data_IF_358156732257
#
_entry.id   IF_358156732257
#
_cell.length_a   1.000
_cell.length_b   1.000
_cell.length_c   1.000
_cell.angle_alpha   90.00
_cell.angle_beta   90.00
_cell.angle_gamma   90.00
#
_symmetry.space_group_name_H-M   'P 1'
#
loop_
_entity.id
_entity.type
_entity.pdbx_description
1 polymer ?
#
# COMPACT_ATOMS: atom_id res chain seq x y z
N UNK A 1 3.03 15.17 -8.24
CA UNK A 1 2.72 15.99 -9.47
C UNK A 1 3.26 14.46 -10.27
N UNK A 2 1.81 14.71 -10.82
CA UNK A 2 1.59 13.41 -12.25
C UNK A 2 2.35 13.51 -13.51
N UNK A 3 3.47 13.26 -13.46
CA UNK A 3 4.23 13.80 -14.90
C UNK A 3 5.03 12.61 -15.53
N UNK A 4 4.64 13.02 -16.98
CA UNK A 4 5.28 11.86 -17.34
C UNK A 4 4.63 10.37 -17.69
N UNK A 5 4.96 9.24 -17.78
CA UNK A 5 4.14 7.86 -18.17
C UNK A 5 3.90 7.18 -16.80
N UNK A 6 4.43 8.01 -15.62
CA UNK A 6 4.30 7.31 -14.69
C UNK A 6 2.89 8.42 -13.43
N UNK A 7 3.37 9.74 -14.06
CA UNK A 7 2.45 10.24 -13.80
C UNK A 7 0.48 9.79 -14.68
N UNK A 8 1.02 9.28 -15.75
CA UNK A 8 -0.27 8.66 -16.19
C UNK A 8 -0.43 7.53 -15.90
N UNK A 9 0.54 6.50 -15.82
CA UNK A 9 -0.23 5.13 -14.68
C UNK A 9 -0.85 5.66 -13.60
N UNK A 10 -0.36 6.11 -12.27
CA UNK A 10 -0.96 6.61 -11.26
C UNK A 10 -1.89 7.02 -11.57
N UNK A 11 -2.55 7.84 -12.65
CA UNK A 11 -4.32 8.82 -12.23
C UNK A 11 -4.81 7.86 -13.11
N UNK A 12 -4.67 7.19 -14.30
CA UNK A 12 -5.45 6.05 -14.92
C UNK A 12 -5.79 4.97 -13.48
N UNK A 13 -4.57 4.30 -13.10
CA UNK A 13 -4.99 3.22 -11.89
C UNK A 13 -5.92 3.87 -11.10
N UNK A 14 -6.07 5.02 -10.25
CA UNK A 14 -6.19 5.59 -9.52
C UNK A 14 -8.09 5.62 -9.96
N UNK A 15 -8.07 6.02 -11.09
CA UNK A 15 -9.43 6.71 -11.81
C UNK A 15 -10.39 4.99 -11.81
N UNK A 16 -9.79 3.86 -12.53
CA UNK A 16 -9.97 2.63 -12.40
C UNK A 16 -10.21 1.99 -11.28
N UNK A 17 -9.67 2.38 -10.07
CA UNK A 17 -9.77 1.95 -8.68
C UNK A 17 -10.69 2.19 -7.96
N UNK A 18 -11.00 3.50 -8.16
CA UNK A 18 -11.89 4.14 -7.59
C UNK A 18 -13.76 4.13 -7.76
N UNK A 19 -13.53 3.60 -9.55
CA UNK A 19 -14.87 3.58 -10.46
C UNK A 19 -15.09 1.76 -10.30
N UNK A 20 -13.78 1.07 -9.90
CA UNK A 20 -14.27 -0.30 -9.33
C UNK A 20 -14.58 -0.35 -7.86
N UNK A 21 -14.19 0.48 -7.03
CA UNK A 21 -15.09 0.68 -5.46
C UNK A 21 -16.23 0.88 -5.50
N UNK A 22 -16.70 2.05 -6.21
CA UNK A 22 -17.69 2.97 -6.33
C UNK A 22 -18.79 2.12 -6.80
N UNK A 23 -18.95 0.92 -7.95
CA UNK A 23 -19.50 0.39 -8.42
C UNK A 23 -20.14 -1.36 -7.65
N UNK A 24 -18.96 -1.48 -6.44
CA UNK A 24 -19.86 -2.05 -5.21
C UNK A 24 -19.98 -1.74 -4.18
N UNK A 25 -19.76 -0.69 -3.72
CA UNK A 25 -20.15 0.25 -2.81
C UNK A 25 -19.82 1.70 -3.16
N UNK A 26 -20.82 2.72 -3.47
CA UNK A 26 -21.01 3.34 -3.87
C UNK A 26 -20.57 5.00 -3.23
N UNK A 27 -20.81 3.98 -1.89
CA UNK A 27 -20.33 5.57 -0.97
C UNK A 27 -19.16 5.60 0.11
N UNK A 28 -18.73 4.69 -0.32
CA UNK A 28 -17.00 3.96 0.28
C UNK A 28 -16.15 4.70 -0.51
N UNK A 29 -16.19 5.47 -1.59
CA UNK A 29 -15.36 5.97 -2.29
C UNK A 29 -15.05 7.39 -2.62
N UNK A 30 -14.91 8.74 -2.93
CA UNK A 30 -14.99 9.23 -3.92
C UNK A 30 -15.64 8.28 -5.27
N UNK A 31 -16.76 9.33 -6.08
CA UNK A 31 -17.37 9.19 -7.28
C UNK A 31 -16.53 9.44 -8.17
N UNK A 32 -15.74 8.85 -9.37
CA UNK A 32 -14.28 9.38 -10.01
C UNK A 32 -15.38 10.09 -11.52
N UNK A 33 -15.20 11.01 -11.86
CA UNK A 33 -15.62 11.68 -13.10
C UNK A 33 -15.06 11.49 -14.28
N UNK A 34 -13.90 11.54 -14.20
CA UNK A 34 -13.06 11.72 -15.39
C UNK A 34 -11.75 11.73 -14.92
N UNK A 35 -10.84 11.32 -16.04
CA UNK A 35 -8.86 12.03 -16.01
C UNK A 35 -8.70 12.11 -17.09
N UNK A 36 -7.54 12.53 -17.54
CA UNK A 36 -6.88 12.99 -18.70
C UNK A 36 -5.97 13.85 -18.92
N UNK A 37 -5.05 13.96 -19.92
CA UNK A 37 -4.03 14.39 -20.38
C UNK A 37 -3.87 16.26 -20.53
N UNK A 38 -3.05 17.06 -19.82
CA UNK A 38 -3.47 18.37 -20.22
C UNK A 38 -2.88 19.13 -21.18
N UNK A 39 -3.44 19.57 -21.94
CA UNK A 39 -3.15 20.15 -23.36
C UNK A 39 -2.16 21.03 -24.00
N UNK A 40 -1.45 21.45 -22.78
CA UNK A 40 -0.48 22.21 -22.93
C UNK A 40 0.16 23.02 -22.37
N UNK A 41 0.82 21.67 -21.64
CA UNK A 41 1.97 21.60 -20.51
C UNK A 41 3.21 20.87 -21.49
N UNK A 42 4.43 21.88 -21.02
CA UNK A 42 5.74 21.60 -21.67
C UNK A 42 5.86 20.31 -21.00
N UNK A 43 5.72 19.80 -20.27
CA UNK A 43 6.26 18.03 -19.53
C UNK A 43 4.44 17.72 -19.89
N UNK A 44 4.45 16.34 -20.02
CA UNK A 44 3.14 15.60 -19.88
C UNK A 44 2.57 15.21 -18.83
N UNK A 45 1.94 16.23 -18.24
CA UNK A 45 0.81 16.01 -17.05
C UNK A 45 -0.48 15.51 -17.04
N UNK A 46 -0.74 14.91 -16.21
CA UNK A 46 -2.24 14.49 -15.90
C UNK A 46 -3.20 14.74 -14.78
N UNK A 47 -4.46 14.85 -14.87
CA UNK A 47 -5.68 14.77 -13.80
C UNK A 47 -6.30 13.85 -13.44
N UNK A 48 -6.62 14.27 -12.29
CA UNK A 48 -7.87 13.48 -11.56
C UNK A 48 -9.35 14.42 -11.67
N UNK A 49 -10.47 13.93 -11.90
CA UNK A 49 -11.62 14.51 -11.51
C UNK A 49 -12.85 13.42 -10.94
N UNK A 50 -12.62 13.83 -9.39
CA UNK A 50 -13.56 13.06 -8.73
C UNK A 50 -14.60 14.27 -7.57
N UNK A 51 -15.12 13.35 -6.82
CA UNK A 51 -16.22 13.55 -6.09
C UNK A 51 -15.33 14.40 -4.68
N UNK A 52 -15.71 15.42 -4.81
CA UNK A 52 -14.97 15.86 -2.76
C UNK A 52 -16.17 15.85 -2.14
N UNK A 53 -15.24 15.22 -1.19
CA UNK A 53 -15.38 14.73 0.20
C UNK A 53 -15.34 15.60 1.29
N UNK A 54 -15.99 16.19 2.10
CA UNK A 54 -14.71 16.77 3.52
C UNK A 54 -14.38 15.70 4.60
N UNK A 55 -12.97 15.87 5.02
CA UNK A 55 -12.47 15.13 5.63
C UNK A 55 -12.88 15.11 6.90
N UNK A 56 -13.81 14.42 7.95
CA UNK A 56 -14.13 14.54 9.20
C UNK A 56 -12.93 13.93 10.06
N UNK A 57 -13.29 12.50 10.91
CA UNK A 57 -12.12 12.14 11.81
C UNK A 57 -11.11 10.93 10.79
N UNK A 58 -10.28 11.39 10.98
CA UNK A 58 -8.81 10.63 10.46
C UNK A 58 -8.48 9.82 11.34
N UNK A 59 -7.58 8.32 11.70
CA UNK A 59 -8.62 7.42 10.84
C UNK A 59 -10.08 7.56 11.79
N UNK A 60 -11.39 6.60 10.77
CA UNK A 60 -12.40 6.49 11.41
C UNK A 60 -12.85 5.66 11.85
N UNK A 61 -14.14 5.43 12.69
CA UNK A 61 -14.17 4.65 14.10
C UNK A 61 -13.78 3.19 13.71
N UNK A 62 -13.17 2.58 14.41
CA UNK A 62 -12.96 1.08 14.09
C UNK A 62 -13.97 0.14 13.82
N UNK A 63 -15.07 0.09 14.18
CA UNK A 63 -16.11 -0.65 14.50
C UNK A 63 -16.99 -0.57 12.99
N UNK A 64 -17.14 0.78 12.59
CA UNK A 64 -17.61 1.08 11.26
C UNK A 64 -16.94 0.92 10.75
N UNK A 65 -16.06 1.69 10.98
CA UNK A 65 -14.88 1.29 8.87
C UNK A 65 -14.55 0.01 8.83
N UNK A 66 -14.13 -0.66 9.53
CA UNK A 66 -14.02 -2.22 9.05
C UNK A 66 -15.24 -3.30 9.39
N UNK A 67 -16.36 -3.03 9.61
CA UNK A 67 -17.82 -2.95 8.87
C UNK A 67 -17.72 -3.02 7.49
N UNK A 68 -17.55 -1.65 7.42
CA UNK A 68 -17.71 -1.58 5.57
C UNK A 68 -16.55 -2.15 5.08
N UNK A 69 -15.11 -2.23 5.33
CA UNK A 69 -14.23 -2.47 4.68
C UNK A 69 -14.52 -4.11 4.38
N UNK A 70 -14.75 -5.07 5.38
CA UNK A 70 -15.23 -6.41 5.11
C UNK A 70 -16.54 -6.53 4.47
N UNK A 71 -17.48 -5.44 4.10
CA UNK A 71 -18.42 -4.93 3.01
C UNK A 71 -17.62 -5.69 1.83
N UNK A 72 -17.27 -4.47 1.56
CA UNK A 72 -16.88 -4.33 0.07
C UNK A 72 -15.62 -5.72 -0.03
N UNK A 73 -15.24 -6.39 0.47
CA UNK A 73 -14.21 -7.26 0.16
C UNK A 73 -15.32 -8.81 0.21
N UNK A 74 -16.34 -8.80 1.01
CA UNK A 74 -17.59 -10.20 0.79
C UNK A 74 -18.06 -10.00 -0.66
N UNK A 75 -18.39 -8.17 -1.04
CA UNK A 75 -19.69 -7.78 -2.01
C UNK A 75 -18.64 -7.65 -3.52
N UNK A 76 -17.66 -7.54 -3.43
CA UNK A 76 -17.15 -7.27 -5.01
C UNK A 76 -16.91 -8.93 -5.42
N UNK A 77 -16.91 -8.74 -6.62
CA UNK A 77 -16.92 -10.65 -7.54
C UNK A 77 -15.41 -9.70 -8.46
N UNK A 78 -14.35 -10.40 -8.54
CA UNK A 78 -13.65 -10.79 -10.23
C UNK A 78 -14.43 -10.36 -11.15
N UNK A 79 -14.31 -9.90 -12.01
CA UNK A 79 -15.02 -9.87 -13.33
C UNK A 79 -14.68 -11.33 -14.23
N UNK A 80 -13.26 -11.67 -13.74
CA UNK A 80 -12.81 -13.26 -14.48
C UNK A 80 -12.52 -14.29 -13.62
N UNK A 81 -12.95 -13.98 -12.32
CA UNK A 81 -12.89 -15.05 -10.97
C UNK A 81 -11.38 -15.33 -10.37
N UNK A 82 -10.77 -14.37 -11.01
CA UNK A 82 -9.41 -14.51 -11.20
C UNK A 82 -8.54 -13.21 -10.21
N UNK A 83 -7.34 -13.50 -9.90
CA UNK A 83 -6.63 -12.38 -8.88
C UNK A 83 -5.92 -11.98 -10.29
N UNK A 84 -6.14 -10.08 -9.79
CA UNK A 84 -5.11 -9.46 -10.66
C UNK A 84 -6.19 -7.98 -11.05
N UNK A 85 -6.40 -7.60 -12.03
CA UNK A 85 -6.99 -6.12 -12.49
C UNK A 85 -6.70 -6.30 -14.05
N UNK A 86 -7.78 -5.06 -14.53
CA UNK A 86 -7.63 -5.02 -16.08
C UNK A 86 -6.64 -4.04 -16.66
N UNK A 87 -5.33 -3.52 -15.53
CA UNK A 87 -4.91 -2.30 -15.20
C UNK A 87 -3.61 -1.98 -14.83
N UNK A 88 -2.34 -1.61 -15.08
CA UNK A 88 -2.03 -0.89 -13.73
C UNK A 88 -2.67 -0.45 -12.74
N UNK A 89 -2.50 -0.47 -11.59
CA UNK A 89 -2.59 0.50 -10.42
C UNK A 89 -1.10 0.76 -9.75
N UNK A 90 -0.94 1.96 -8.85
CA UNK A 90 0.13 2.36 -8.66
C UNK A 90 -0.15 1.77 -7.30
N UNK A 91 1.11 1.83 -6.12
CA UNK A 91 1.12 2.22 -4.33
C UNK A 91 1.76 3.64 -4.47
N UNK A 92 1.15 4.34 -4.57
CA UNK A 92 1.26 5.79 -4.45
C UNK A 92 2.31 5.98 -5.67
N UNK A 93 3.56 6.18 -5.86
CA UNK A 93 4.14 6.15 -7.74
C UNK A 93 5.06 4.83 -7.62
N UNK A 94 4.60 4.13 -7.05
CA UNK A 94 5.38 2.33 -7.84
C UNK A 94 4.39 1.90 -8.15
N UNK A 95 4.40 1.45 -9.40
CA UNK A 95 3.11 0.70 -10.72
C UNK A 95 3.78 -0.37 -9.99
N UNK A 96 2.21 -1.12 -9.89
CA UNK A 96 2.26 -2.66 -9.24
C UNK A 96 1.95 -3.66 -10.82
N UNK A 97 2.47 -4.87 -10.38
CA UNK A 97 2.02 -5.85 -10.90
C UNK A 97 0.33 -6.41 -10.84
N UNK A 98 -0.37 -5.69 -11.83
CA UNK A 98 -1.91 -6.15 -11.38
C UNK A 98 -2.40 -5.66 -12.70
N UNK A 99 -2.02 -5.83 -13.99
CA UNK A 99 -2.26 -6.04 -15.49
C UNK A 99 -2.34 -7.36 -16.05
N UNK A 100 -2.78 -8.19 -14.86
CA UNK A 100 -2.95 -9.20 -15.61
C UNK A 100 -4.40 -10.15 -14.42
N UNK A 101 -3.99 -11.92 -14.73
CA UNK A 101 -4.98 -12.45 -14.11
C UNK A 101 -4.75 -13.97 -13.99
N UNK A 102 -4.46 -13.97 -12.55
CA UNK A 102 -4.41 -15.37 -12.07
C UNK A 102 -5.09 -16.16 -11.45
N UNK A 103 -5.06 -17.30 -11.31
CA UNK A 103 -5.74 -18.10 -10.92
C UNK A 103 -5.33 -18.47 -9.47
N UNK A 104 -3.76 -18.05 -9.22
CA UNK A 104 -3.26 -18.47 -7.97
C UNK A 104 -2.49 -17.03 -7.38
N UNK A 105 -3.42 -17.08 -6.19
CA UNK A 105 -2.81 -15.98 -5.61
C UNK A 105 -1.87 -16.34 -4.86
N UNK A 106 -0.84 -17.10 -4.37
CA UNK A 106 0.46 -17.32 -4.51
C UNK A 106 1.29 -17.04 -5.83
N UNK A 107 0.58 -17.13 -6.70
CA UNK A 107 1.39 -17.11 -8.21
C UNK A 107 1.55 -15.08 -8.02
N UNK A 108 -0.02 -15.00 -7.87
CA UNK A 108 0.22 -13.04 -8.01
C UNK A 108 0.84 -12.23 -7.22
N UNK A 109 0.75 -12.84 -5.91
CA UNK A 109 1.66 -12.32 -4.51
C UNK A 109 3.22 -12.20 -5.08
N UNK A 110 3.65 -13.90 -5.56
CA UNK A 110 4.62 -14.08 -5.73
C UNK A 110 5.75 -12.53 -6.65
N UNK A 111 4.85 -12.81 -7.56
CA UNK A 111 4.99 -11.28 -8.96
C UNK A 111 5.05 -10.18 -8.54
N UNK A 112 4.30 -9.50 -7.04
CA UNK A 112 3.90 -8.46 -6.60
C UNK A 112 5.22 -8.61 -5.85
N UNK A 113 5.51 -8.71 -4.76
CA UNK A 113 7.14 -8.73 -3.76
C UNK A 113 8.33 -8.71 -4.67
N UNK A 114 8.70 -9.75 -5.53
CA UNK A 114 9.80 -10.12 -6.42
C UNK A 114 9.74 -8.58 -7.39
N UNK A 115 8.83 -7.83 -7.47
CA UNK A 115 8.83 -6.52 -8.09
C UNK A 115 9.21 -5.50 -7.46
N UNK A 116 8.61 -5.60 -6.14
CA UNK A 116 9.33 -4.51 -5.27
C UNK A 116 10.47 -4.36 -4.77
N UNK A 117 10.84 -5.89 -4.52
CA UNK A 117 12.23 -6.25 -4.42
C UNK A 117 13.27 -5.66 -5.59
N UNK A 118 12.83 -5.80 -6.46
CA UNK A 118 13.41 -5.34 -7.60
C UNK A 118 13.64 -3.72 -7.91
N UNK A 119 12.84 -3.16 -7.55
CA UNK A 119 12.34 -1.78 -7.70
C UNK A 119 13.24 -1.13 -6.22
N UNK A 120 13.51 -1.60 -5.10
CA UNK A 120 13.72 -0.92 -3.77
C UNK A 120 15.94 -1.80 -4.05
N UNK A 121 16.32 -2.71 -5.25
CA UNK A 121 17.40 -2.67 -5.92
C UNK A 121 17.76 -1.94 -6.71
N UNK A 122 16.83 -1.42 -7.37
CA UNK A 122 17.41 0.09 -8.41
C UNK A 122 17.29 0.91 -8.17
N UNK A 123 16.54 1.17 -6.52
CA UNK A 123 16.88 2.28 -5.88
C UNK A 123 17.69 2.49 -5.11
N UNK A 124 18.13 2.06 -4.38
CA UNK A 124 19.01 1.61 -3.42
C UNK A 124 20.16 1.05 -3.87
N UNK A 125 20.61 0.30 -4.55
CA UNK A 125 21.88 -0.34 -4.90
C UNK A 125 21.76 -1.78 -4.34
N UNK A 126 22.96 -2.47 -4.39
CA UNK A 126 23.50 -3.98 -3.86
C UNK A 126 22.76 -4.32 -2.20
N UNK A 127 22.82 -4.97 -1.48
CA UNK A 127 22.46 -6.08 -0.28
C UNK A 127 22.48 -6.97 -0.39
N UNK A 128 23.50 -7.65 -0.76
CA UNK A 128 23.25 -9.13 -0.63
C UNK A 128 22.52 -9.91 0.70
N UNK A 129 22.56 -9.68 1.51
CA UNK A 129 21.97 -10.08 2.58
C UNK A 129 20.36 -10.20 2.82
N UNK A 130 20.09 -8.61 1.83
CA UNK A 130 18.63 -8.55 1.60
C UNK A 130 17.89 -9.29 0.67
N UNK A 131 18.70 -9.36 -0.06
CA UNK A 131 18.96 -10.16 -1.77
C UNK A 131 18.65 -11.55 -1.20
N UNK A 132 19.29 -12.23 -0.26
CA UNK A 132 19.21 -14.04 0.02
C UNK A 132 18.23 -14.36 0.48
N UNK A 133 17.51 -13.44 1.72
CA UNK A 133 16.37 -13.67 2.35
C UNK A 133 15.11 -13.11 1.57
N UNK A 134 15.42 -12.49 0.38
CA UNK A 134 14.04 -12.17 -0.30
C UNK A 134 13.79 -13.35 -0.92
N UNK A 135 15.29 -13.71 -1.73
CA UNK A 135 15.07 -14.96 -2.63
C UNK A 135 14.30 -15.94 -2.07
N UNK A 136 14.58 -16.31 -0.86
CA UNK A 136 14.13 -17.12 0.05
C UNK A 136 12.63 -17.11 0.64
N UNK A 137 12.26 -15.59 0.79
CA UNK A 137 10.66 -15.23 0.86
C UNK A 137 9.98 -15.83 -0.03
N UNK A 138 10.55 -15.43 -1.25
CA UNK A 138 10.03 -16.13 -2.70
C UNK A 138 9.84 -17.00 -3.06
N UNK A 139 11.12 -18.37 -2.81
CA UNK A 139 10.98 -19.34 -3.36
C UNK A 139 10.50 -20.58 -1.82
N UNK A 140 10.49 -20.57 -0.84
CA UNK A 140 10.29 -20.92 0.20
C UNK A 140 8.90 -20.54 1.35
N UNK A 141 8.80 -19.01 1.64
CA UNK A 141 7.97 -18.66 2.65
C UNK A 141 6.81 -18.51 1.73
N UNK A 142 6.66 -18.10 0.56
CA UNK A 142 5.42 -17.53 0.21
C UNK A 142 4.62 -18.87 -0.50
N UNK A 143 5.37 -19.77 -0.81
CA UNK A 143 4.70 -21.37 -1.37
C UNK A 143 4.39 -21.83 0.03
N UNK A 144 4.97 -22.24 1.37
CA UNK A 144 4.51 -23.02 2.03
C UNK A 144 3.38 -21.79 2.78
N UNK A 145 3.36 -20.61 2.71
CA UNK A 145 2.19 -19.81 3.31
C UNK A 145 1.23 -19.30 2.70
N UNK A 146 1.03 -19.49 1.65
CA UNK A 146 -0.01 -19.04 0.41
C UNK A 146 -0.51 -19.98 -0.10
N UNK A 147 0.39 -21.11 -0.70
CA UNK A 147 -0.44 -22.24 -1.12
C UNK A 147 -1.62 -23.17 -0.55
N UNK A 148 -1.32 -22.79 0.71
CA UNK A 148 -2.44 -23.93 1.58
C UNK A 148 -3.71 -23.28 1.50
N UNK A 149 -3.81 -21.51 1.48
CA UNK A 149 -5.31 -21.23 1.51
C UNK A 149 -5.76 -21.60 0.43
N UNK A 150 -5.42 -22.12 -0.91
CA UNK A 150 -6.11 -23.03 -2.48
C UNK A 150 -5.78 -24.30 -2.49
N UNK A 151 -5.36 -25.12 -1.47
CA UNK A 151 -5.22 -26.41 -1.63
C UNK A 151 -5.76 -27.69 -0.80
N UNK A 152 -5.79 -28.36 -0.65
CA UNK A 152 -7.01 -29.57 0.17
C UNK A 152 -7.91 -29.28 0.28
N UNK A 153 -8.91 -28.97 -0.89
CA UNK A 153 -9.98 -28.39 -0.94
C UNK A 153 -10.50 -27.19 -0.87
N UNK A 154 -9.04 -26.50 -0.19
CA UNK A 154 -9.56 -24.54 0.41
C UNK A 154 -9.63 -24.09 -0.92
N UNK A 155 -10.41 -23.11 -0.46
CA UNK A 155 -10.17 -21.57 -1.65
C UNK A 155 -10.50 -20.38 -1.15
N UNK A 156 -9.69 -19.68 -1.57
CA UNK A 156 -9.99 -17.73 -1.25
C UNK A 156 -10.75 -17.50 -2.51
N UNK A 157 -11.38 -16.31 -2.24
CA UNK A 157 -12.47 -15.26 -3.05
C UNK A 157 -11.27 -14.51 -3.21
N UNK A 158 -11.10 -14.25 -4.38
CA UNK A 158 -10.41 -12.88 -4.92
C UNK A 158 -11.61 -11.51 -4.61
N UNK A 159 -11.26 -10.47 -3.91
CA UNK A 159 -12.02 -9.39 -3.48
C UNK A 159 -11.40 -8.75 -3.91
N UNK A 160 -11.78 -7.30 -4.54
CA UNK A 160 -11.59 -6.26 -4.45
C UNK A 160 -10.95 -5.21 -3.31
N UNK A 161 -9.89 -5.28 -3.41
CA UNK A 161 -9.36 -4.54 -2.21
C UNK A 161 -9.00 -3.22 -2.75
N UNK A 162 -8.66 -1.90 -1.55
CA UNK A 162 -8.43 -0.87 -1.95
C UNK A 162 -6.89 -0.37 -2.61
N UNK A 163 -6.09 -1.20 -1.32
CA UNK A 163 -4.64 -1.53 -2.32
C UNK A 163 -3.49 -0.86 -1.24
N UNK A 164 -4.08 0.37 -0.41
CA UNK A 164 -2.82 1.42 0.29
C UNK A 164 -3.67 1.53 1.69
N UNK A 165 -4.00 0.74 2.20
CA UNK A 165 -5.11 1.41 3.52
C UNK A 165 -4.26 1.45 4.78
N UNK A 166 -4.00 2.64 4.64
CA UNK A 166 -3.27 3.50 5.78
C UNK A 166 -4.24 4.73 6.97
N UNK A 167 -3.84 5.07 7.60
CA UNK A 167 -5.03 6.10 8.55
C UNK A 167 -5.05 7.17 7.58
N UNK A 168 -4.02 7.58 6.69
CA UNK A 168 -4.54 9.00 5.83
C UNK A 168 -4.86 8.47 4.71
N UNK A 169 -5.32 7.51 4.65
CA UNK A 169 -6.39 7.05 3.26
C UNK A 169 -7.34 6.59 3.68
N UNK A 170 -7.88 7.14 5.22
CA UNK A 170 -8.81 6.61 5.44
C UNK A 170 -9.83 7.48 6.30
N UNK A 171 -10.68 7.98 6.21
CA UNK A 171 -11.59 9.25 6.80
C UNK A 171 -13.13 8.70 6.85
N UNK A 172 -13.40 9.62 8.36
CA UNK A 172 -15.14 9.87 8.40
C UNK A 172 -15.29 11.10 7.33
N UNK A 173 -16.51 11.02 6.68
CA UNK A 173 -17.39 12.08 5.39
C UNK A 173 -17.81 13.10 6.56
N UNK A 174 -17.44 13.98 6.59
CA UNK A 174 -18.38 15.14 7.39
C UNK A 174 -19.90 15.02 7.31
N UNK A 175 -20.19 14.93 6.04
CA UNK A 175 -21.86 15.60 6.26
C UNK A 175 -22.56 14.35 6.49
N UNK A 176 -22.01 12.87 6.03
CA UNK A 176 -22.69 11.53 6.35
C UNK A 176 -22.57 10.90 7.62
N UNK A 177 -21.02 11.39 7.99
CA UNK A 177 -20.50 10.51 9.89
C UNK A 177 -20.14 9.03 8.94
N UNK A 178 -19.94 8.62 7.68
CA UNK A 178 -19.53 7.09 7.22
C UNK A 178 -18.24 7.45 7.12
N UNK A 179 -17.73 6.38 6.97
CA UNK A 179 -16.07 6.22 6.76
C UNK A 179 -16.20 5.70 5.11
N UNK A 180 -15.22 6.15 4.86
CA UNK A 180 -14.51 6.62 3.39
C UNK A 180 -13.25 5.90 3.32
N UNK A 181 -12.81 5.90 1.76
CA UNK A 181 -11.55 6.00 1.33
C UNK A 181 -10.99 6.41 0.11
N UNK A 182 -9.85 6.97 0.29
CA UNK A 182 -9.28 7.65 -1.24
C UNK A 182 -7.75 7.30 -1.59
N UNK A 183 -7.44 7.69 -2.71
CA UNK A 183 -5.64 7.37 -3.10
C UNK A 183 -5.47 5.89 -3.24
N UNK A 184 -6.75 5.40 -4.29
CA UNK A 184 -7.06 3.50 -4.49
C UNK A 184 -5.62 3.07 -5.26
N UNK A 185 -5.30 1.97 -5.07
CA UNK A 185 -4.67 0.92 -5.95
C UNK A 185 -4.70 -0.40 -5.90
N UNK A 186 -6.40 -0.20 -6.45
CA UNK A 186 -6.82 -1.27 -5.97
C UNK A 186 -6.51 -2.66 -7.15
N UNK A 187 -7.23 -3.81 -6.29
CA UNK A 187 -6.81 -5.14 -7.59
C UNK A 187 -7.52 -6.17 -7.24
N UNK A 188 -8.01 -7.00 -7.35
CA UNK A 188 -8.71 -8.45 -6.64
C UNK A 188 -7.00 -9.17 -6.24
N UNK A 189 -7.36 -9.36 -4.82
CA UNK A 189 -6.63 -9.53 -4.05
C UNK A 189 -7.11 -11.10 -3.29
N UNK A 190 -6.29 -11.73 -2.29
CA UNK A 190 -6.73 -11.83 -1.20
C UNK A 190 -7.30 -10.84 0.12
N UNK A 191 -8.05 -11.24 0.99
CA UNK A 191 -8.77 -10.19 1.67
C UNK A 191 -7.94 -9.72 2.91
N UNK A 192 -6.83 -10.79 3.22
CA UNK A 192 -5.87 -10.79 4.22
C UNK A 192 -5.08 -9.46 4.25
N UNK A 193 -4.23 -9.28 2.82
CA UNK A 193 -3.40 -8.43 2.35
C UNK A 193 -3.49 -6.91 2.64
N UNK A 194 -4.61 -6.72 2.45
CA UNK A 194 -5.49 -5.10 2.83
C UNK A 194 -4.72 -4.95 4.22
N UNK A 195 -5.22 -5.42 4.73
CA UNK A 195 -4.65 -5.47 6.48
C UNK A 195 -2.99 -5.66 7.02
N UNK A 196 -2.43 -6.13 5.87
CA UNK A 196 -0.91 -6.32 6.29
C UNK A 196 -0.37 -4.84 6.60
N UNK A 197 -0.98 -3.48 5.79
CA UNK A 197 -0.47 -2.27 5.78
C UNK A 197 -0.86 -2.48 7.47
N UNK A 198 -1.38 -2.84 8.15
CA UNK A 198 -2.11 -2.46 9.37
C UNK A 198 -1.03 -2.95 10.45
N UNK A 199 0.33 -3.82 9.95
CA UNK A 199 0.92 -4.60 10.78
C UNK A 199 1.97 -3.71 11.33
N UNK A 200 2.46 -2.68 10.41
CA UNK A 200 3.07 -1.69 10.94
C UNK A 200 3.18 -0.28 11.75
N UNK A 201 3.66 -0.39 12.54
CA UNK A 201 3.45 0.23 14.47
C UNK A 201 3.66 1.98 13.61
N UNK A 202 3.94 2.82 12.84
CA UNK A 202 3.74 4.14 12.24
C UNK A 202 2.51 4.33 12.48
N UNK A 203 1.45 3.44 11.67
CA UNK A 203 0.35 3.90 11.42
C UNK A 203 -0.98 3.31 12.53
N UNK A 204 -2.02 4.55 12.57
CA UNK A 204 -2.73 4.46 13.64
C UNK A 204 -3.72 3.17 13.59
N UNK A 205 -4.00 2.42 12.24
CA UNK A 205 -4.88 1.62 11.99
C UNK A 205 -3.98 -0.05 12.23
N UNK A 206 -2.27 0.40 13.38
CA UNK A 206 -2.65 -0.41 13.98
C UNK A 206 -2.98 -1.01 15.49
N UNK A 207 -3.41 -0.20 15.70
CA UNK A 207 -4.18 -0.24 16.93
C UNK A 207 -5.34 -1.76 16.94
N UNK A 208 -4.70 -3.00 17.69
CA UNK A 208 -5.18 -3.80 17.46
C UNK A 208 -7.03 -3.72 17.43
N UNK A 209 -7.35 -3.05 17.94
CA UNK A 209 -8.97 -2.51 17.94
C UNK A 209 -9.34 -2.79 16.19
N UNK A 210 -8.98 -2.25 15.69
CA UNK A 210 -8.96 -2.76 13.87
C UNK A 210 -9.11 -3.61 13.28
N UNK A 211 -7.91 -4.56 13.94
CA UNK A 211 -7.48 -6.07 13.47
C UNK A 211 -8.60 -6.69 13.98
N UNK A 212 -9.10 -7.17 15.16
CA UNK A 212 -10.24 -7.27 15.94
C UNK A 212 -11.28 -7.28 15.95
N UNK A 213 -11.99 -6.00 14.65
CA UNK A 213 -13.03 -5.60 14.44
C UNK A 213 -13.02 -6.53 12.81
N UNK A 214 -12.07 -5.81 12.20
CA UNK A 214 -12.03 -6.75 11.40
C UNK A 214 -12.52 -8.35 10.98
N UNK A 215 -11.64 -8.84 11.66
CA UNK A 215 -12.00 -10.26 11.80
C UNK A 215 -13.05 -10.69 12.52
N UNK A 216 -14.17 -9.67 13.22
CA UNK A 216 -15.45 -10.25 13.31
C UNK A 216 -16.31 -10.18 11.99
N UNK A 217 -16.31 -9.33 11.09
CA UNK A 217 -16.62 -9.47 9.87
C UNK A 217 -15.87 -10.26 8.97
N UNK A 218 -14.92 -10.64 8.60
CA UNK A 218 -14.17 -11.30 7.70
C UNK A 218 -13.60 -12.47 8.45
N UNK A 219 -13.74 -13.40 8.98
CA UNK A 219 -13.25 -14.61 9.22
C UNK A 219 -11.53 -14.70 8.37
N UNK A 220 -10.70 -15.43 9.64
CA UNK A 220 -9.38 -15.89 9.49
C UNK A 220 -9.43 -16.78 7.94
N UNK A 221 -8.96 -16.90 7.24
CA UNK A 221 -8.62 -18.12 6.32
C UNK A 221 -7.87 -19.04 6.88
N UNK A 222 -8.03 -20.21 6.45
CA UNK A 222 -7.34 -21.89 6.95
C UNK A 222 -6.22 -22.21 6.08
N UNK A 223 -4.89 -22.56 6.72
CA UNK A 223 -4.79 -22.44 7.94
C UNK A 223 -4.91 -21.42 8.97
N UNK A 224 -5.76 -21.14 10.37
CA UNK A 224 -5.86 -20.06 10.72
C UNK A 224 -4.08 -19.57 11.68
N UNK A 225 -3.80 -20.76 12.05
CA UNK A 225 -2.42 -20.62 12.56
C UNK A 225 -1.39 -20.25 11.59
N UNK A 226 -1.30 -19.93 11.00
CA UNK A 226 -0.80 -19.67 9.90
C UNK A 226 -0.62 -18.12 9.35
N UNK A 227 -2.23 -17.30 10.07
CA UNK A 227 -2.31 -15.97 10.20
C UNK A 227 -1.66 -14.96 9.96
N UNK A 228 -0.40 -14.89 11.68
CA UNK A 228 0.23 -14.16 11.98
C UNK A 228 1.71 -14.11 11.24
N UNK A 229 1.96 -15.36 10.30
CA UNK A 229 2.75 -15.01 9.75
C UNK A 229 2.55 -14.61 7.72
N UNK A 230 1.21 -14.87 7.50
CA UNK A 230 0.58 -14.51 6.67
C UNK A 230 0.96 -12.95 7.05
N UNK A 231 -0.15 -12.20 7.93
CA UNK A 231 0.14 -10.78 8.19
C UNK A 231 1.79 -10.04 8.38
N UNK A 232 2.59 -10.82 8.77
CA UNK A 232 4.04 -10.69 8.52
C UNK A 232 3.88 -10.45 7.11
N UNK A 233 4.39 -11.33 5.90
CA UNK A 233 4.73 -11.59 4.85
C UNK A 233 3.69 -10.75 4.20
N UNK A 234 2.16 -9.94 4.36
CA UNK A 234 1.68 -9.15 3.98
C UNK A 234 2.34 -7.77 4.18
N UNK A 235 2.59 -7.19 5.16
CA UNK A 235 3.09 -6.23 5.45
C UNK A 235 4.80 -5.94 4.64
N UNK A 236 5.86 -7.15 4.23
CA UNK A 236 6.59 -6.66 3.55
C UNK A 236 6.81 -6.05 2.65
N UNK A 237 5.68 -5.80 1.54
CA UNK A 237 4.86 -5.16 0.50
C UNK A 237 5.34 -3.89 0.67
N UNK A 238 4.38 -3.16 1.81
CA UNK A 238 3.70 -2.06 2.19
C UNK A 238 5.32 -1.36 2.65
N UNK A 239 5.79 -1.86 3.61
CA UNK A 239 7.06 -1.90 4.10
C UNK A 239 7.94 -1.51 3.22
N UNK A 240 8.20 -2.14 2.04
CA UNK A 240 9.24 -2.09 0.74
C UNK A 240 8.93 -0.71 0.12
N UNK A 241 8.12 -0.92 -0.41
CA UNK A 241 7.02 0.22 -0.79
C UNK A 241 7.35 1.53 -0.24
N UNK A 242 7.28 2.00 1.05
CA UNK A 242 7.70 2.97 1.80
C UNK A 242 9.11 2.93 1.99
N UNK A 243 9.97 1.89 1.92
CA UNK A 243 11.51 1.97 1.89
C UNK A 243 11.78 2.93 0.72
N UNK A 244 11.35 2.64 -0.77
CA UNK A 244 11.66 3.02 -1.57
C UNK A 244 11.38 4.49 -2.12
N UNK A 245 10.08 4.96 -1.46
CA UNK A 245 9.77 6.11 -1.87
C UNK A 245 10.06 7.17 -0.53
N UNK A 246 10.58 6.87 0.75
CA UNK A 246 10.82 7.27 1.61
C UNK A 246 12.42 7.64 1.96
N UNK A 247 13.15 8.71 1.56
CA UNK A 247 14.17 9.13 1.56
C UNK A 247 14.65 8.72 3.01
N UNK A 248 16.06 8.38 3.66
CA UNK A 248 16.63 8.11 4.73
C UNK A 248 16.14 7.28 5.78
N UNK A 249 14.43 7.02 5.65
CA UNK A 249 13.88 5.85 6.17
C UNK A 249 14.84 4.56 6.61
N UNK A 250 14.50 4.26 8.02
CA UNK A 250 15.06 2.58 8.54
C UNK A 250 14.64 1.56 7.90
N UNK A 251 13.42 1.20 7.12
CA UNK A 251 12.59 0.16 6.86
C UNK A 251 12.77 -1.03 5.79
N UNK A 252 13.89 -0.71 5.48
CA UNK A 252 14.77 -1.80 4.36
C UNK A 252 15.39 -2.55 5.54
N UNK A 253 15.44 -2.26 6.78
CA UNK A 253 16.04 -3.31 7.48
C UNK A 253 14.99 -3.79 8.00
N UNK A 254 14.06 -3.33 8.68
CA UNK A 254 12.48 -3.78 9.05
C UNK A 254 12.17 -4.68 8.13
N UNK A 255 12.05 -4.82 6.82
CA UNK A 255 11.92 -5.80 5.72
C UNK A 255 12.72 -6.73 6.22
N UNK A 256 14.00 -6.47 6.00
CA UNK A 256 15.10 -7.78 5.95
C UNK A 256 15.06 -8.54 7.46
N UNK A 257 14.33 -7.67 8.88
CA UNK A 257 14.46 -8.86 10.00
C UNK A 257 12.82 -9.18 10.00
N UNK A 258 11.92 -8.90 9.27
CA UNK A 258 10.97 -9.41 8.83
C UNK A 258 10.99 -10.88 7.56
N UNK A 259 11.54 -10.45 6.90
CA UNK A 259 11.99 -11.91 6.24
C UNK A 259 12.43 -12.86 6.18
N UNK A 260 13.58 -12.46 7.51
CA UNK A 260 14.49 -13.12 8.15
C UNK A 260 13.54 -13.72 9.10
N UNK A 261 12.64 -13.20 9.76
CA UNK A 261 12.27 -13.98 10.78
C UNK A 261 11.00 -15.07 10.30
N UNK A 262 10.51 -15.01 9.07
CA UNK A 262 9.82 -15.98 8.46
C UNK A 262 11.12 -17.03 8.00
N UNK A 263 11.99 -16.54 7.40
CA UNK A 263 12.74 -17.67 6.48
C UNK A 263 13.29 -18.81 8.16
N UNK A 264 13.85 -18.01 9.29
CA UNK A 264 13.69 -18.61 10.23
C UNK A 264 13.07 -20.03 10.85
N UNK A 265 11.95 -19.85 10.83
CA UNK A 265 10.57 -20.80 10.89
C UNK A 265 10.25 -21.34 9.80
N UNK A 266 10.53 -21.06 8.56
CA UNK A 266 9.99 -22.31 7.62
C UNK A 266 11.37 -22.86 6.71
N UNK A 267 12.23 -22.31 6.17
CA UNK A 267 13.57 -22.37 5.90
C UNK A 267 15.07 -22.22 6.90
N UNK A 268 15.51 -22.74 7.84
CA UNK A 268 16.21 -22.44 8.65
C UNK A 268 17.52 -23.05 7.94
N UNK A 269 17.35 -24.26 7.56
CA UNK A 269 18.56 -24.64 6.70
C UNK A 269 19.21 -23.96 5.75
N UNK A 270 18.47 -23.67 4.96
CA UNK A 270 18.70 -22.91 3.60
C UNK A 270 18.64 -21.86 4.17
N UNK A 271 18.68 -20.88 5.27
CA UNK A 271 18.84 -19.25 5.73
C UNK A 271 20.58 -19.91 6.18
N UNK A 272 20.71 -20.72 6.97
CA UNK A 272 21.93 -21.20 7.55
C UNK A 272 23.60 -21.51 6.23
N UNK A 273 22.57 -21.89 5.43
CA UNK A 273 23.43 -22.22 4.21
C UNK A 273 23.34 -20.76 3.37
N UNK A 274 22.79 -19.64 3.15
CA UNK A 274 22.66 -18.49 2.79
C UNK A 274 23.88 -17.68 3.52
N UNK A 275 23.83 -17.72 4.88
CA UNK A 275 24.74 -16.68 5.32
C UNK A 275 25.65 -17.34 5.79
N UNK A 276 26.06 -18.36 5.73
CA UNK A 276 27.77 -19.94 5.51
C UNK A 276 28.27 -18.65 4.12
N UNK A 277 27.88 -19.04 3.16
CA UNK A 277 28.10 -18.65 1.93
C UNK A 277 28.83 -17.08 1.72
N UNK A 278 27.83 -16.28 2.53
CA UNK A 278 28.54 -14.42 2.98
C UNK A 278 29.58 -14.80 3.68
N UNK A 279 29.74 -15.34 4.68
CA UNK A 279 30.55 -15.02 5.68
C UNK A 279 32.12 -16.09 4.86
N UNK A 280 31.91 -16.90 3.56
CA UNK A 280 33.19 -16.82 2.52
C UNK A 280 33.08 -16.12 1.61
N UNK A 281 33.22 -14.64 1.78
CA UNK A 281 34.11 -14.36 1.17
C UNK A 281 35.35 -14.20 1.47
N UNK A 282 36.16 -14.93 0.96
CA UNK A 282 38.06 -14.39 1.20
C UNK A 282 37.91 -12.87 1.29
N UNK A 283 38.66 -12.53 2.66
CA UNK A 283 39.39 -11.24 2.60
C UNK A 283 40.22 -10.71 1.73
N UNK A 284 39.94 -9.97 0.77
CA UNK A 284 40.56 -9.52 0.05
C UNK A 284 41.84 -9.88 0.93
N UNK A 285 43.49 -10.72 0.58
CA UNK A 285 44.81 -10.27 1.33
C UNK A 285 45.05 -8.82 0.82
N UNK A 286 44.64 -7.80 1.42
CA UNK A 286 45.83 -6.97 1.23
C UNK A 286 47.04 -7.02 1.16
N UNK A 287 48.04 -7.12 0.30
CA UNK A 287 49.41 -7.17 0.61
C UNK A 287 49.61 -6.27 1.53
N UNK A 288 50.23 -7.00 2.23
CA UNK A 288 51.34 -6.51 3.57
C UNK A 288 52.48 -6.11 2.67
N UNK A 289 52.30 -4.67 2.13
CA UNK A 289 53.36 -3.49 2.31
C UNK A 289 54.26 -3.18 3.00
N UNK A 290 55.71 -3.85 3.16
CA UNK A 290 56.47 -3.99 3.68
C UNK A 290 56.97 -2.48 4.01
N UNK A 291 56.37 -1.73 3.46
CA UNK A 291 57.12 -0.59 3.69
C UNK A 291 56.36 0.70 4.74
N UNK A 292 56.11 0.24 5.64
CA UNK A 292 55.35 1.20 6.66
C UNK A 292 56.26 1.75 7.76
N UNK A 293 57.50 1.90 7.46
CA UNK A 293 58.97 2.37 8.02
C UNK A 293 59.29 3.89 7.42
N UNK A 294 58.02 4.97 6.89
CA UNK A 294 58.61 6.07 6.33
C UNK A 294 57.70 7.26 6.46
N UNK A 295 57.08 6.98 7.63
CA UNK A 295 55.46 8.41 7.40
C UNK A 295 55.20 8.44 9.10
N UNK A 296 56.24 8.31 10.31
CA UNK A 296 56.48 9.01 11.05
C UNK A 296 57.61 10.44 11.00
N UNK A 297 57.10 10.91 10.46
CA UNK A 297 57.70 12.84 10.78
C UNK A 297 56.77 13.87 9.94
N UNK A 298 55.95 14.17 11.05
CA UNK A 298 55.56 15.62 10.71
C UNK A 298 54.11 15.51 11.43
N UNK A 299 53.86 16.64 12.27
CA UNK A 299 52.88 17.56 13.09
C UNK A 299 51.75 16.73 14.54
N UNK A 300 53.25 16.70 15.63
CA UNK A 300 52.58 16.67 17.09
C UNK A 300 51.89 18.21 16.91
N UNK A 301 52.13 19.09 16.45
CA UNK A 301 52.07 20.20 17.54
C UNK A 301 50.60 21.07 17.54
N UNK A 302 49.73 20.55 16.45
CA UNK A 302 48.11 21.25 16.03
C UNK A 302 47.23 20.77 16.69
N UNK A 303 47.57 19.28 17.61
CA UNK A 303 46.30 19.22 18.01
C UNK A 303 46.09 18.67 19.53
N UNK A 304 47.00 19.43 20.31
CA UNK A 304 46.71 19.66 21.65
C UNK A 304 45.83 21.16 21.98
N UNK A 305 45.42 21.41 21.13
CA UNK A 305 44.25 23.16 21.62
C UNK A 305 43.00 22.98 21.07
N UNK A 306 42.31 21.47 21.07
CA UNK A 306 40.61 21.89 20.72
C UNK A 306 39.88 20.78 21.27
N UNK A 307 40.86 19.97 22.23
CA UNK A 307 39.92 19.12 23.28
C UNK A 307 39.45 19.59 24.78
N UNK A 308 39.25 21.05 24.78
CA UNK A 308 39.29 21.35 26.47
C UNK A 308 37.87 22.24 26.41
N UNK A 309 36.86 22.28 25.50
CA UNK A 309 36.27 23.07 25.63
C UNK A 309 34.68 22.31 25.54
N UNK A 310 34.42 21.40 26.39
CA UNK A 310 33.12 20.58 26.16
C UNK A 310 33.20 19.54 27.18
N UNK A 311 33.53 19.81 28.79
CA UNK A 311 32.84 19.52 29.44
C UNK A 311 32.62 20.21 30.70
N UNK A 312 31.61 20.73 30.91
CA UNK A 312 30.66 21.36 32.43
C UNK A 312 29.75 21.26 32.41
N UNK A 313 29.64 20.27 33.70
CA UNK A 313 28.19 19.97 34.37
C UNK A 313 27.29 21.43 35.17
N UNK A 314 25.99 21.32 34.65
CA UNK A 314 25.35 22.08 35.38
C UNK A 314 24.08 21.40 36.12
N UNK A 315 24.44 21.87 37.52
CA UNK A 315 23.39 21.59 38.78
C UNK A 315 23.13 22.87 39.40
N UNK A 316 21.75 23.31 39.34
CA UNK A 316 20.92 23.39 40.48
C UNK A 316 20.75 25.06 40.20
N UNK A 317 19.44 25.84 40.42
CA UNK A 317 19.19 26.52 41.40
C UNK A 317 17.14 26.77 40.59
N UNK A 318 16.11 26.37 40.89
CA UNK A 318 15.43 27.01 41.65
C UNK A 318 14.16 28.32 41.40
N UNK A 319 13.34 28.34 40.99
CA UNK A 319 11.98 29.31 41.22
C UNK A 319 10.79 29.03 41.39
N UNK A 320 10.06 29.61 42.27
CA UNK A 320 9.34 29.41 42.89
C UNK A 320 7.52 28.34 42.76
N UNK A 321 7.12 27.47 43.33
CA UNK A 321 5.58 27.60 43.17
C UNK A 321 4.73 28.56 43.87
N UNK A 322 3.56 29.53 43.57
CA UNK A 322 2.66 29.78 44.18
C UNK A 322 1.57 28.90 44.39
N UNK A 323 0.82 28.74 45.92
CA UNK A 323 -0.05 27.97 45.65
C UNK A 323 -1.17 28.60 45.19
N UNK A 324 -2.78 27.89 44.69
CA UNK A 324 -4.54 28.02 45.40
C UNK A 324 -4.94 27.20 44.27
N UNK A 325 -5.21 26.24 44.68
CA UNK A 325 -6.41 26.06 46.23
C UNK A 325 -6.92 24.62 46.08
N UNK A 326 -7.14 23.60 47.37
CA UNK A 326 -8.21 22.68 47.94
C UNK A 326 -9.72 22.74 47.10
N UNK A 327 -10.07 21.96 46.82
CA UNK A 327 -11.30 21.44 46.76
C UNK A 327 -12.17 20.00 46.41
N UNK A 328 -12.71 19.75 47.47
CA UNK A 328 -13.10 18.25 47.64
C UNK A 328 -14.47 17.95 46.57
N UNK A 329 -14.59 16.87 46.09
CA UNK A 329 -15.52 15.92 46.33
C UNK A 329 -16.73 15.80 46.18
N UNK A 330 -17.65 14.71 45.31
CA UNK A 330 -18.84 13.95 45.76
C UNK A 330 -19.88 14.23 44.31
N UNK A 331 -20.51 13.35 44.36
CA UNK A 331 -21.62 12.35 44.02
C UNK A 331 -22.16 13.13 42.62
N UNK A 332 -22.56 11.43 41.86
CA UNK A 332 -23.23 10.60 41.39
C UNK A 332 -24.81 11.91 40.74
N UNK A 333 -25.08 11.22 39.93
CA UNK A 333 -26.33 11.18 39.45
C UNK A 333 -26.73 10.70 37.87
N UNK A 334 -27.27 9.13 38.12
CA UNK A 334 -27.79 8.39 37.25
C UNK A 334 -29.24 8.86 36.93
N UNK A 335 -29.66 8.74 35.66
CA UNK A 335 -30.55 8.38 34.79
C UNK A 335 -31.18 8.95 33.62
N UNK A 336 -32.07 8.21 32.86
CA UNK A 336 -32.77 7.00 32.68
C UNK A 336 -32.40 6.21 30.93
N UNK A 337 -33.10 5.57 30.68
CA UNK A 337 -32.85 5.04 29.44
C UNK A 337 -34.55 5.73 28.77
N UNK A 338 -34.25 6.08 27.07
CA UNK A 338 -35.46 6.47 26.66
C UNK A 338 -36.56 5.28 25.81
N UNK A 339 -37.56 4.89 26.11
CA UNK A 339 -38.38 3.94 25.66
C UNK A 339 -39.22 4.34 24.45
N UNK A 340 -38.92 3.29 23.84
CA UNK A 340 -39.61 3.11 22.11
C UNK A 340 -41.03 3.70 22.61
N UNK A 341 -41.68 4.31 21.61
CA UNK A 341 -43.15 3.87 20.95
C UNK A 341 -43.26 3.65 19.47
N UNK A 342 -43.81 2.33 19.02
CA UNK A 342 -44.70 2.94 18.34
C UNK A 342 -45.74 3.67 17.82
N UNK A 343 -45.70 4.18 16.44
CA UNK A 343 -47.09 3.87 15.84
C UNK A 343 -47.30 4.45 14.75
N UNK A 344 -47.89 3.97 13.53
CA UNK A 344 -48.55 4.32 12.37
C UNK A 344 -47.58 5.03 10.90
N UNK A 345 -47.84 4.16 10.27
CA UNK A 345 -48.57 4.10 9.21
C UNK A 345 -49.38 5.08 7.95
N UNK A 346 -48.97 3.75 6.90
CA UNK A 346 -49.49 4.74 5.45
C UNK A 346 -48.89 5.18 4.93
N UNK A 347 -48.21 5.55 3.31
CA UNK A 347 -49.19 4.82 2.44
C UNK A 347 -47.97 4.82 1.38
N UNK A 348 -47.81 3.80 0.11
CA UNK A 348 -47.79 3.09 -0.85
C UNK A 348 -48.07 3.99 -1.57
N UNK A 349 -47.47 4.96 -2.84
CA UNK A 349 -48.30 5.57 -3.38
C UNK A 349 -47.26 5.11 -4.62
N UNK A 350 -47.45 3.99 -5.48
CA UNK A 350 -47.08 3.87 -6.92
C UNK A 350 -47.83 4.76 -7.45
N UNK A 351 -47.05 4.96 -8.59
CA UNK A 351 -47.60 5.80 -9.69
C UNK A 351 -46.55 4.79 -10.93
N UNK A 352 -47.96 4.55 -11.84
CA UNK A 352 -47.41 3.48 -13.21
C UNK A 352 -48.02 4.35 -14.02
N UNK A 353 -47.26 3.97 -15.57
CA UNK A 353 -46.90 4.02 -16.83
C UNK A 353 -46.77 5.91 -17.21
N UNK A 354 -46.11 5.91 -18.23
CA UNK A 354 -46.38 5.13 -19.46
C UNK A 354 -45.14 5.01 -20.25
N UNK A 355 -45.70 3.65 -21.05
CA UNK A 355 -44.82 3.21 -22.27
C UNK A 355 -45.10 4.02 -23.29
N UNK A 356 -44.00 4.70 -23.84
CA UNK A 356 -44.45 4.97 -25.83
C UNK A 356 -43.45 4.03 -26.60
N UNK A 357 -44.43 3.34 -27.60
CA UNK A 357 -43.89 2.76 -28.60
C UNK A 357 -43.18 3.16 -30.27
N UNK A 358 -42.36 3.36 -30.11
CA UNK A 358 -41.56 3.52 -31.68
C UNK A 358 -40.78 3.43 -32.09
N UNK A 359 -40.94 1.91 -32.92
CA UNK A 359 -40.04 1.04 -33.77
C UNK A 359 -40.18 1.86 -35.33
N UNK A 360 -38.95 1.94 -36.05
CA UNK A 360 -38.27 1.85 -37.39
C UNK A 360 -36.86 2.24 -37.07
N UNK A 361 -36.17 1.81 -37.53
CA UNK A 361 -35.76 0.87 -38.59
C UNK A 361 -34.93 1.60 -39.85
N UNK A 362 -34.06 1.20 -40.75
CA UNK A 362 -33.27 1.20 -42.13
C UNK A 362 -31.97 1.33 -42.24
N UNK A 363 -31.09 0.30 -41.91
CA UNK A 363 -30.05 -0.11 -43.24
C UNK A 363 -29.18 0.87 -44.11
N UNK A 364 -27.91 0.69 -43.72
CA UNK A 364 -26.55 0.44 -44.80
C UNK A 364 -26.34 1.55 -45.89
N UNK A 365 -25.05 2.28 -46.10
CA UNK A 365 -24.48 2.20 -46.89
C UNK A 365 -22.73 2.03 -47.08
N UNK A 366 -22.13 1.20 -47.46
CA UNK A 366 -20.84 0.74 -47.82
C UNK A 366 -20.10 1.84 -49.20
N UNK A 367 -18.62 2.23 -49.00
CA UNK A 367 -17.99 2.83 -49.98
C UNK A 367 -16.67 3.63 -49.55
N UNK A 368 -15.53 3.08 -49.83
CA UNK A 368 -14.21 2.96 -50.40
C UNK A 368 -13.70 3.07 -51.53
N UNK A 369 -12.29 3.02 -51.35
CA UNK A 369 -11.13 3.55 -52.04
C UNK A 369 -10.55 4.91 -51.92
N UNK A 370 -9.52 5.15 -51.98
CA UNK A 370 -7.74 4.25 -52.63
C UNK A 370 -6.91 5.28 -52.52
N UNK A 371 -5.96 4.72 -51.84
CA UNK A 371 -4.20 4.37 -52.23
C UNK A 371 -3.49 5.88 -53.02
N UNK A 372 -2.54 6.74 -52.76
CA UNK A 372 -1.53 7.40 -53.15
C UNK A 372 0.16 6.96 -51.77
N UNK A 373 1.00 6.31 -52.71
CA UNK A 373 2.04 6.21 -52.44
C UNK A 373 2.81 7.49 -52.44
N UNK A 374 3.80 8.24 -52.02
CA UNK A 374 4.90 8.76 -52.97
C UNK A 374 6.30 9.11 -51.74
N UNK A 375 7.10 8.72 -52.32
CA UNK A 375 8.95 8.57 -51.87
C UNK A 375 8.68 10.22 -51.60
N UNK A 376 9.99 10.70 -50.88
CA UNK A 376 11.44 11.04 -50.81
C UNK A 376 11.30 12.26 -51.27
N UNK A 377 12.10 13.12 -50.71
CA UNK A 377 13.51 13.77 -51.25
C UNK A 377 14.61 14.12 -49.55
N UNK A 378 15.29 13.74 -49.34
CA UNK A 378 16.63 14.13 -48.79
C UNK A 378 16.93 15.62 -48.84
N UNK A 379 17.60 16.52 -47.85
CA UNK A 379 18.45 17.57 -47.85
C UNK A 379 19.50 17.40 -46.49
N UNK A 380 20.57 17.24 -46.91
CA UNK A 380 21.36 17.49 -45.34
C UNK A 380 22.05 18.89 -45.87
N UNK A 381 22.03 19.40 -44.45
CA UNK A 381 23.07 20.64 -44.38
C UNK A 381 23.00 20.96 -42.86
N UNK A 382 23.99 20.59 -41.97
CA UNK A 382 25.25 20.68 -41.96
C UNK A 382 25.67 22.33 -41.17
N UNK A 383 25.90 22.70 -40.17
CA UNK A 383 26.65 23.73 -39.41
C UNK A 383 25.89 25.02 -38.92
N UNK A 384 25.93 25.54 -37.84
CA UNK A 384 26.99 25.42 -36.87
C UNK A 384 26.74 25.13 -35.28
#
# INVERSE_FOLDING_TARGET
MSFGDNGRLMIEGEYESLKAIHAVSPDFAPEPYAWGKYRNDEEDTYFLLAEYREVGEQPPNPLRFTARLAELHKKSVSPTGKFGFHIITCHAKLPQITDCWEDSWEVLYKKQLAHMVKLDEEKHGDWPEFQAVSRLVLEKVIPRLLRPLQSEGRSIKPCLVQGDMWDENTATDMDTGEPFVFDAGSFYAHNEYEIGNWRAPRHRLSDKVYVKNYRRFFPISEPEDDWDDRNLLYSLRFDLGAAVLIPGCNLRQIVKDGMTTLCKKFCPQELIAATEKMAFVPSLEFPIDENWDEFEEHNEDENIRQADHLLVPVRGKVTQAEEFGEGQAKDVLVDPPFESKRESGMRVRRSRQMEHVGRKGSKKAQKGRRRGKQKAKKRTTIKR
#
